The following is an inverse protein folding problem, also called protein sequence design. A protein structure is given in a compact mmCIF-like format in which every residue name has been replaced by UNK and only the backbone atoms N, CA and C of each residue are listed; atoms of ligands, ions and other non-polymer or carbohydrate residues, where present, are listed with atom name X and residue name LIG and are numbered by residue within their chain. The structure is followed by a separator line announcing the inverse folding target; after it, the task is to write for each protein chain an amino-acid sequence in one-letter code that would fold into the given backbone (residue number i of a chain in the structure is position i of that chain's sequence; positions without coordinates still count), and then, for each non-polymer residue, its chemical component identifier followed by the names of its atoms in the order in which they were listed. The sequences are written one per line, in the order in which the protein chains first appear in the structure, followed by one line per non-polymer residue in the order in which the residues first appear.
data_IF_168171608234
#
_entry.id   IF_168171608234
#
_cell.length_a   1.000
_cell.length_b   1.000
_cell.length_c   1.000
_cell.angle_alpha   90.00
_cell.angle_beta   90.00
_cell.angle_gamma   90.00
#
_symmetry.space_group_name_H-M   'P 1'
#
loop_
_entity.id
_entity.type
_entity.pdbx_description
1 polymer ?
#
# COMPACT_ATOMS: atom_id res chain seq x y z
N UNK A 1 3.79 -10.32 22.57
CA UNK A 1 5.10 -9.84 20.81
C UNK A 1 4.72 -8.72 20.65
N UNK A 2 5.48 -7.77 21.30
CA UNK A 2 5.36 -5.87 20.81
C UNK A 2 6.26 -5.92 20.29
N UNK A 3 5.68 -5.56 18.66
CA UNK A 3 7.07 -5.16 17.76
C UNK A 3 8.17 -3.90 18.01
N UNK A 4 8.80 -3.81 18.32
CA UNK A 4 9.93 -2.78 19.03
C UNK A 4 10.88 -2.81 17.74
N UNK A 5 11.04 -2.27 16.36
CA UNK A 5 12.26 -1.71 15.50
C UNK A 5 12.38 -0.18 16.14
N UNK A 6 13.90 -0.46 16.28
CA UNK A 6 14.76 0.44 16.79
C UNK A 6 15.38 1.55 15.58
N UNK A 7 14.99 2.65 14.70
CA UNK A 7 15.44 3.20 13.50
C UNK A 7 16.07 4.36 14.51
N UNK A 8 17.07 4.66 14.39
CA UNK A 8 18.08 5.43 14.80
C UNK A 8 17.83 6.47 14.04
N UNK A 9 17.62 7.79 15.10
CA UNK A 9 17.80 8.91 15.13
C UNK A 9 16.40 9.82 14.26
N UNK A 10 15.35 10.34 15.50
CA UNK A 10 14.95 11.26 14.97
C UNK A 10 13.53 11.58 14.40
N UNK A 11 12.57 10.51 14.95
CA UNK A 11 11.56 10.54 14.33
C UNK A 11 10.01 9.52 14.95
N UNK A 12 9.53 9.76 15.51
CA UNK A 12 8.25 8.72 16.53
C UNK A 12 7.98 7.65 15.55
N UNK A 13 8.75 6.27 16.24
CA UNK A 13 8.40 5.38 15.97
C UNK A 13 6.25 4.94 15.68
N UNK A 14 6.29 5.00 14.55
CA UNK A 14 5.11 4.98 13.57
C UNK A 14 4.47 3.61 14.37
N UNK A 15 3.48 3.21 15.24
CA UNK A 15 2.97 1.92 15.26
C UNK A 15 1.97 1.72 13.82
N UNK A 16 2.25 0.51 13.30
CA UNK A 16 1.21 0.66 11.98
C UNK A 16 0.59 -0.64 13.35
N UNK A 17 -0.76 -0.30 12.82
CA UNK A 17 -2.04 -0.64 13.74
C UNK A 17 -2.70 -1.60 12.31
N UNK A 18 -2.57 -2.86 12.40
CA UNK A 18 -3.42 -3.68 11.21
C UNK A 18 -5.32 -3.84 11.67
N UNK A 19 -5.83 -3.83 11.24
CA UNK A 19 -7.27 -4.65 11.31
C UNK A 19 -7.88 -5.49 10.56
N UNK A 20 -8.89 -6.01 10.57
CA UNK A 20 -9.84 -6.71 9.65
C UNK A 20 -9.65 -6.02 8.22
N UNK A 21 -10.22 -5.23 7.97
CA UNK A 21 -10.58 -4.47 6.55
C UNK A 21 -9.51 -3.19 5.98
N UNK A 22 -8.91 -2.16 7.56
CA UNK A 22 -7.57 -1.53 7.04
C UNK A 22 -6.07 -1.49 7.79
N UNK A 23 -5.11 -1.37 6.96
CA UNK A 23 -3.75 -0.67 8.00
C UNK A 23 -4.37 0.58 8.17
N UNK A 24 -3.75 0.92 9.56
CA UNK A 24 -3.67 2.54 9.62
C UNK A 24 -2.59 2.95 10.49
N UNK A 25 -1.64 4.35 10.28
CA UNK A 25 -0.87 5.17 10.89
C UNK A 25 -1.22 5.89 11.58
N UNK A 26 -1.57 6.43 12.90
CA UNK A 26 -1.87 7.40 13.46
C UNK A 26 -0.34 8.49 13.68
N UNK A 27 -0.67 9.90 13.23
CA UNK A 27 0.43 10.88 13.51
C UNK A 27 0.19 11.83 14.60
N UNK A 28 1.56 12.18 15.08
CA UNK A 28 1.52 13.17 16.43
C UNK A 28 0.41 14.06 15.99
N UNK A 29 0.63 14.43 14.91
CA UNK A 29 -0.53 15.80 13.91
C UNK A 29 -2.11 15.01 14.66
N UNK A 30 -2.36 14.07 14.60
CA UNK A 30 -4.00 13.48 15.37
C UNK A 30 -4.53 13.67 13.48
N UNK A 31 -3.64 13.50 12.69
CA UNK A 31 -4.03 12.82 11.13
C UNK A 31 -3.46 11.58 11.25
N UNK A 32 -4.24 10.90 10.27
CA UNK A 32 -3.96 9.47 9.73
C UNK A 32 -3.15 8.71 8.58
N UNK A 33 -2.54 7.78 8.55
CA UNK A 33 -2.37 7.85 6.92
C UNK A 33 -3.54 6.23 7.13
N UNK A 34 -4.04 5.62 5.95
CA UNK A 34 -4.79 3.85 5.60
C UNK A 34 -4.26 3.52 4.59
N UNK A 35 -4.37 2.25 4.54
CA UNK A 35 -4.74 1.16 3.95
C UNK A 35 -5.47 0.30 3.36
N UNK A 36 -6.66 0.82 2.80
CA UNK A 36 -7.71 -0.09 2.71
C UNK A 36 -7.48 -1.53 1.97
N UNK A 37 -7.98 -2.56 2.50
CA UNK A 37 -7.78 -4.07 1.97
C UNK A 37 -8.89 -4.63 2.44
N UNK A 38 -8.92 -5.76 1.34
CA UNK A 38 -10.16 -6.91 1.15
C UNK A 38 -9.53 -7.92 1.33
N UNK A 39 -9.51 -9.36 1.98
CA UNK A 39 -9.20 -10.56 2.06
C UNK A 39 -10.59 -11.33 1.18
N UNK A 40 -10.42 -12.10 0.33
CA UNK A 40 -11.13 -12.62 -0.73
C UNK A 40 -10.84 -13.60 -1.39
N UNK A 41 -11.29 -14.76 -1.82
CA UNK A 41 -11.09 -15.76 -2.77
C UNK A 41 -9.58 -16.22 -2.52
N UNK A 42 -8.91 -15.93 -1.18
CA UNK A 42 -7.53 -16.30 -1.07
C UNK A 42 -6.56 -15.58 -1.55
N UNK A 43 -7.08 -14.06 -1.72
CA UNK A 43 -6.71 -12.87 -2.37
C UNK A 43 -6.35 -12.04 -1.42
N UNK A 44 -5.61 -10.53 -1.55
CA UNK A 44 -5.65 -9.55 -0.62
C UNK A 44 -5.66 -8.41 -1.36
N UNK A 45 -6.90 -7.58 -1.53
CA UNK A 45 -7.00 -6.51 -2.66
C UNK A 45 -6.30 -5.19 -1.77
N UNK A 46 -5.52 -5.02 -2.54
CA UNK A 46 -5.29 -3.39 -1.44
C UNK A 46 -6.09 -1.87 -2.53
N UNK A 47 -7.14 -1.74 -2.12
CA UNK A 47 -8.22 -0.97 -2.81
C UNK A 47 -7.82 0.52 -2.75
N UNK A 48 -7.16 0.59 -1.44
CA UNK A 48 -7.14 2.14 -1.69
C UNK A 48 -6.13 2.63 -0.60
N UNK A 49 -5.02 3.54 -0.98
CA UNK A 49 -3.93 4.21 0.40
C UNK A 49 -3.93 5.11 0.38
N UNK A 50 -4.29 5.96 1.05
CA UNK A 50 -4.18 7.25 1.79
C UNK A 50 -3.69 7.77 2.56
N UNK A 51 -2.57 9.03 2.21
CA UNK A 51 -1.82 9.98 3.13
C UNK A 51 -1.71 11.09 3.33
N UNK A 52 -1.55 11.63 4.16
CA UNK A 52 -1.83 12.91 4.39
C UNK A 52 -0.99 13.62 3.52
N UNK A 53 -0.71 15.20 2.69
CA UNK A 53 -0.13 15.44 2.09
C UNK A 53 1.36 16.01 2.80
N UNK A 54 1.21 16.26 3.98
CA UNK A 54 1.54 16.74 5.39
C UNK A 54 2.88 15.48 5.65
N UNK A 55 2.24 14.20 5.21
CA UNK A 55 3.27 13.25 6.11
C UNK A 55 3.92 12.46 4.30
N UNK A 56 3.73 12.89 3.07
CA UNK A 56 3.72 11.63 1.85
C UNK A 56 5.91 12.44 2.23
N UNK A 57 5.82 11.43 1.44
CA UNK A 57 7.45 11.09 1.56
C UNK A 57 8.18 10.69 2.70
N UNK A 58 7.57 10.48 3.42
CA UNK A 58 8.01 9.61 4.92
C UNK A 58 8.18 8.52 5.00
N UNK A 59 7.64 8.04 3.86
CA UNK A 59 7.51 6.34 3.47
C UNK A 59 6.38 5.65 4.79
N UNK A 60 5.41 6.35 4.73
CA UNK A 60 4.49 5.36 5.48
C UNK A 60 3.62 4.53 4.82
N UNK A 61 3.36 5.03 3.54
CA UNK A 61 2.23 4.12 2.57
C UNK A 61 3.20 2.86 2.28
N UNK A 62 4.78 3.08 1.78
CA UNK A 62 5.18 1.68 1.75
C UNK A 62 5.31 0.82 3.06
N UNK A 63 4.86 1.62 3.97
CA UNK A 63 5.56 0.30 4.88
C UNK A 63 3.95 -0.36 5.72
N UNK A 64 2.93 0.32 5.41
CA UNK A 64 1.46 0.17 5.41
C UNK A 64 1.30 -1.19 4.49
N UNK A 65 2.06 -0.79 2.79
CA UNK A 65 2.03 -1.83 1.78
C UNK A 65 2.55 -3.52 2.03
N UNK A 66 3.97 -3.13 2.49
CA UNK A 66 5.11 -4.02 3.20
C UNK A 66 4.64 -5.10 4.29
N UNK A 67 3.75 -3.92 5.60
CA UNK A 67 2.33 -5.28 5.99
C UNK A 67 1.55 -5.89 5.48
N UNK A 68 1.00 -5.23 4.56
CA UNK A 68 -0.20 -6.11 3.65
C UNK A 68 0.46 -7.12 2.86
N UNK A 69 1.65 -6.89 2.51
CA UNK A 69 2.02 -8.06 2.08
C UNK A 69 2.71 -9.20 2.76
N UNK A 70 3.41 -8.91 3.78
CA UNK A 70 3.30 -9.93 4.98
C UNK A 70 2.54 -10.50 4.82
N UNK A 71 1.05 -10.49 5.93
CA UNK A 71 0.31 -10.93 5.57
C UNK A 71 -0.02 -11.42 4.75
N UNK A 72 -0.44 -11.14 3.82
CA UNK A 72 -0.27 -12.22 2.55
C UNK A 72 0.54 -13.07 2.28
N UNK A 73 1.45 -13.10 2.51
CA UNK A 73 3.13 -14.00 2.42
C UNK A 73 2.89 -15.08 3.41
N UNK A 74 2.25 -14.82 4.87
CA UNK A 74 2.33 -15.76 5.90
C UNK A 74 0.81 -15.91 6.08
N UNK A 75 -0.18 -15.90 5.29
CA UNK A 75 -1.08 -16.53 4.98
C UNK A 75 -1.82 -17.36 3.89
N UNK A 76 -0.48 -17.14 2.99
CA UNK A 76 -0.62 -17.87 1.63
C UNK A 76 -1.29 -17.29 0.28
N UNK A 77 -1.80 -15.76 0.79
CA UNK A 77 -2.67 -15.16 -0.15
C UNK A 77 -1.99 -14.72 -1.37
N UNK A 78 -2.35 -14.53 -2.40
CA UNK A 78 -2.23 -13.65 -3.67
C UNK A 78 -2.54 -12.12 -2.96
N UNK A 79 -1.52 -11.08 -3.56
CA UNK A 79 -1.87 -9.53 -3.53
C UNK A 79 -2.25 -9.12 -5.18
N UNK A 80 -3.56 -8.64 -4.84
CA UNK A 80 -4.29 -7.62 -5.67
C UNK A 80 -3.45 -6.04 -5.67
N UNK A 81 -2.99 -5.51 -6.48
CA UNK A 81 -2.55 -3.82 -6.79
C UNK A 81 -3.39 -3.28 -6.76
N UNK A 82 -4.67 -2.94 -6.37
CA UNK A 82 -6.08 -1.95 -7.03
C UNK A 82 -5.36 -0.64 -7.03
N UNK A 83 -4.86 -0.55 -6.28
CA UNK A 83 -3.68 1.15 -6.07
C UNK A 83 -3.18 1.50 -6.63
N UNK A 84 -2.69 2.72 -7.26
CA UNK A 84 -1.64 2.92 -7.92
C UNK A 84 -0.52 2.97 -7.59
N UNK A 85 -0.12 3.28 -6.29
CA UNK A 85 0.89 3.46 -4.81
C UNK A 85 1.44 1.56 -5.17
N UNK A 86 0.68 0.69 -4.93
CA UNK A 86 0.84 -1.20 -4.71
C UNK A 86 1.33 -0.99 -5.79
N UNK A 87 1.07 -0.62 -7.29
CA UNK A 87 1.49 -1.28 -8.39
C UNK A 87 2.84 -0.81 -8.97
N UNK A 88 3.37 0.64 -8.17
CA UNK A 88 4.40 1.17 -8.65
C UNK A 88 5.35 0.61 -7.46
N UNK A 89 4.57 -0.27 -6.60
CA UNK A 89 5.62 -0.92 -5.43
C UNK A 89 6.32 -1.86 -6.11
N UNK A 90 5.48 -3.00 -6.72
CA UNK A 90 5.99 -4.59 -7.21
C UNK A 90 6.27 -3.92 -8.69
N UNK A 91 6.02 -2.61 -9.25
CA UNK A 91 6.90 -2.06 -10.70
C UNK A 91 7.97 -1.65 -10.09
N UNK A 92 8.80 -1.73 -8.87
CA UNK A 92 10.12 -1.27 -8.37
C UNK A 92 10.86 -2.49 -7.94
N UNK A 93 9.80 -3.12 -7.00
CA UNK A 93 9.93 -4.68 -6.49
C UNK A 93 10.17 -5.61 -7.22
N UNK A 94 10.87 -6.09 -7.78
CA UNK A 94 10.76 -7.17 -8.92
C UNK A 94 10.44 -8.59 -8.44
N UNK A 95 11.32 -8.53 -7.10
CA UNK A 95 11.18 -9.72 -6.28
C UNK A 95 9.28 -10.49 -5.76
N UNK A 96 8.92 -9.31 -5.54
CA UNK A 96 7.43 -9.34 -4.92
C UNK A 96 6.22 -9.67 -6.07
N UNK A 97 7.27 -9.78 -7.41
CA UNK A 97 5.49 -10.07 -8.28
C UNK A 97 5.19 -11.41 -8.33
N UNK A 98 5.69 -12.14 -7.46
CA UNK A 98 6.04 -13.81 -7.25
C UNK A 98 4.71 -14.06 -6.51
N UNK A 99 3.90 -13.15 -5.61
CA UNK A 99 3.08 -12.35 -4.71
C UNK A 99 2.02 -11.98 -5.16
N UNK A 100 2.22 -11.33 -5.77
CA UNK A 100 1.22 -11.08 -7.12
C UNK A 100 0.06 -12.21 -7.17
N UNK A 101 -1.41 -11.55 -7.40
CA UNK A 101 -2.24 -12.47 -8.46
C UNK A 101 -2.58 -12.38 -9.89
N UNK A 102 -2.71 -13.25 -10.50
CA UNK A 102 -3.19 -13.56 -11.72
C UNK A 102 -4.26 -12.02 -12.00
N UNK A 103 -4.60 -10.96 -13.58
CA UNK A 103 -3.17 -11.22 -14.39
C UNK A 103 -1.94 -10.48 -14.31
N UNK A 104 -1.94 -9.72 -12.65
CA UNK A 104 -1.07 -9.14 -12.57
C UNK A 104 0.34 -9.89 -12.44
N UNK A 105 0.47 -10.72 -12.38
CA UNK A 105 1.89 -11.61 -12.29
C UNK A 105 2.41 -11.88 -13.16
N UNK A 106 1.29 -12.13 -14.02
CA UNK A 106 2.38 -12.49 -15.67
C UNK A 106 2.36 -11.45 -16.78
N UNK A 107 1.57 -10.29 -16.10
CA UNK A 107 2.01 -8.71 -17.55
C UNK A 107 3.26 -8.32 -17.68
N UNK A 108 4.07 -7.80 -18.27
CA UNK A 108 5.69 -7.24 -18.55
C UNK A 108 5.04 -5.98 -17.78
N UNK A 109 6.76 -5.67 -17.49
CA UNK A 109 6.73 -4.27 -16.98
C UNK A 109 6.27 -3.05 -17.62
N UNK A 110 5.87 -3.28 -19.02
CA UNK A 110 5.39 -2.17 -19.01
C UNK A 110 3.92 -1.87 -19.60
N UNK A 111 3.35 -3.31 -19.65
CA UNK A 111 2.00 -3.20 -18.89
C UNK A 111 1.51 -2.72 -17.79
N UNK A 112 2.07 -3.38 -16.40
CA UNK A 112 2.50 -2.56 -15.23
C UNK A 112 2.44 -1.53 -14.75
N UNK A 113 3.69 -0.90 -15.59
CA UNK A 113 3.77 0.55 -15.80
C UNK A 113 2.35 1.83 -16.11
N UNK A 114 1.81 0.35 -17.33
CA UNK A 114 0.77 1.46 -17.69
C UNK A 114 -0.50 1.38 -17.35
N UNK A 115 -0.57 0.30 -16.55
CA UNK A 115 -2.28 0.61 -15.61
C UNK A 115 -1.62 0.96 -14.50
N UNK A 116 -0.51 1.20 -14.03
CA UNK A 116 -0.19 2.58 -12.94
C UNK A 116 -0.57 3.90 -13.51
N UNK A 117 -0.42 4.10 -14.59
CA UNK A 117 -0.46 5.62 -14.83
C UNK A 117 -1.19 5.66 -15.19
N UNK A 118 -2.09 5.13 -16.14
CA UNK A 118 -4.18 5.00 -15.65
C UNK A 118 -4.35 5.32 -14.32
N UNK A 119 -4.15 4.30 -13.34
CA UNK A 119 -4.69 4.78 -12.65
C UNK A 119 -4.37 5.64 -11.57
N UNK A 120 -2.56 6.42 -11.71
CA UNK A 120 -2.35 7.41 -11.09
C UNK A 120 -3.42 8.91 -11.19
N UNK A 121 -3.54 8.58 -12.95
CA UNK A 121 -4.48 9.65 -13.63
C UNK A 121 -5.35 9.63 -13.26
N UNK A 122 -6.65 8.36 -12.71
CA UNK A 122 -7.54 8.82 -12.24
C UNK A 122 -7.68 8.80 -10.88
N UNK A 123 -6.72 8.11 -9.90
CA UNK A 123 -6.74 8.54 -8.46
C UNK A 123 -6.61 10.56 -8.56
N UNK A 124 -5.89 11.04 -9.59
CA UNK A 124 -5.43 12.68 -9.33
C UNK A 124 -6.66 13.41 -9.70
N UNK A 125 -7.59 12.73 -10.53
CA UNK A 125 -8.69 12.90 -11.12
C UNK A 125 -9.89 13.45 -10.44
N UNK A 126 -10.29 12.58 -9.13
CA UNK A 126 -10.57 12.00 -8.18
C UNK A 126 -10.53 13.24 -7.22
N UNK A 127 -9.10 13.15 -6.62
CA UNK A 127 -8.36 13.73 -5.58
C UNK A 127 -9.04 15.82 -5.79
N UNK A 128 -8.59 16.15 -7.19
CA UNK A 128 -8.59 17.58 -7.87
C UNK A 128 -10.58 17.42 -7.65
N UNK A 129 -11.17 17.06 -7.89
CA UNK A 129 -12.86 17.34 -7.61
C UNK A 129 -13.01 17.60 -6.47
N UNK A 130 -12.26 17.40 -4.96
CA UNK A 130 -12.99 17.77 -3.60
C UNK A 130 -12.51 19.03 -3.34
N UNK A 131 -12.12 20.05 -4.30
CA UNK A 131 -11.40 21.46 -3.87
C UNK A 131 -13.12 22.09 -4.71
N UNK A 132 -14.28 22.04 -3.75
CA UNK A 132 -15.51 22.56 -4.53
C UNK A 132 -15.96 23.05 -3.16
#
# INVERSE_FOLDING_TARGET
MGWRFVSAEGGGVQEVRVTSRVIYVPFEDGSKAFLRYRIEDGKIYLIETYTPPQHRGKGVARRMVEKAIEIAREKGLEVVPLCSYAVYYFLKNREARGLLAEPYRSMSDEDLKKYYEERLAAERAKNAGEKG
#
